data_IF_014425340506
#
_entry.id   IF_014425340506
#
_cell.length_a   1.000
_cell.length_b   1.000
_cell.length_c   1.000
_cell.angle_alpha   90.00
_cell.angle_beta   90.00
_cell.angle_gamma   90.00
#
_symmetry.space_group_name_H-M   'P 1'
#
loop_
_entity.id
_entity.type
_entity.pdbx_description
1 polymer ?
#
# COMPACT_ATOMS: atom_id res chain seq x y z
N UNK A 1 21.67 3.98 44.21
CA UNK A 1 20.24 4.72 44.19
C UNK A 1 19.94 5.32 43.04
N UNK A 2 21.11 6.42 42.48
CA UNK A 2 20.20 6.80 41.08
C UNK A 2 20.53 6.58 39.85
N UNK A 3 22.06 5.58 40.31
CA UNK A 3 22.80 4.69 38.78
C UNK A 3 21.25 3.20 38.83
N UNK A 4 20.78 3.16 39.74
CA UNK A 4 19.53 1.91 39.54
C UNK A 4 18.68 2.32 39.10
N UNK A 5 18.38 3.24 38.89
CA UNK A 5 17.07 4.09 38.87
C UNK A 5 16.83 4.02 37.01
N UNK A 6 18.24 4.75 36.77
CA UNK A 6 18.74 4.96 35.43
C UNK A 6 18.81 3.54 34.65
N UNK A 7 19.71 2.58 35.28
CA UNK A 7 19.68 1.23 34.91
C UNK A 7 18.36 0.68 34.10
N UNK A 8 17.25 0.61 35.24
CA UNK A 8 16.05 0.07 35.14
C UNK A 8 15.01 0.52 33.81
N UNK A 9 15.37 2.38 34.21
CA UNK A 9 14.67 2.62 32.79
C UNK A 9 15.29 2.74 31.23
N UNK A 10 16.48 2.55 31.37
CA UNK A 10 17.20 2.15 30.15
C UNK A 10 16.69 0.40 29.48
N UNK A 11 16.51 -0.33 30.35
CA UNK A 11 15.87 -1.75 30.25
C UNK A 11 14.79 -1.75 30.04
N UNK A 12 13.61 -1.20 30.80
CA UNK A 12 12.48 -1.10 30.49
C UNK A 12 11.90 -0.56 29.07
N UNK A 13 12.66 0.51 28.29
CA UNK A 13 12.60 1.35 27.20
C UNK A 13 13.15 0.69 26.23
N UNK A 14 13.84 -0.03 26.45
CA UNK A 14 14.77 -1.05 25.40
C UNK A 14 14.07 -2.46 25.37
N UNK A 15 13.26 -2.92 26.33
CA UNK A 15 12.22 -4.27 26.38
C UNK A 15 10.69 -3.74 25.50
N UNK A 16 10.45 -2.28 25.78
CA UNK A 16 9.24 -1.75 24.98
C UNK A 16 9.62 -1.31 23.68
N UNK A 17 10.78 -1.12 23.33
CA UNK A 17 11.60 -0.81 21.54
C UNK A 17 11.27 -2.21 20.84
N UNK A 18 12.01 -3.51 21.47
CA UNK A 18 11.76 -4.62 20.95
C UNK A 18 10.72 -5.07 21.28
N UNK A 19 9.59 -5.21 22.22
CA UNK A 19 8.21 -5.32 21.55
C UNK A 19 7.17 -4.86 21.00
N UNK A 20 7.22 -3.35 20.21
CA UNK A 20 6.99 -2.67 19.07
C UNK A 20 7.52 -3.28 18.29
N UNK A 21 8.71 -3.75 17.99
CA UNK A 21 9.51 -4.38 16.55
C UNK A 21 8.93 -5.64 16.22
N UNK A 22 8.71 -6.47 17.08
CA UNK A 22 8.18 -7.84 17.08
C UNK A 22 6.89 -7.50 16.66
N UNK A 23 5.71 -6.59 16.82
CA UNK A 23 4.61 -6.39 16.75
C UNK A 23 4.36 -5.80 14.97
N UNK A 24 5.14 -4.83 14.87
CA UNK A 24 5.35 -4.74 13.37
C UNK A 24 5.53 -5.68 12.54
N UNK A 25 6.54 -6.53 12.67
CA UNK A 25 6.92 -7.88 12.08
C UNK A 25 5.77 -9.01 11.71
N UNK A 26 4.97 -8.60 13.12
CA UNK A 26 3.73 -9.49 12.79
C UNK A 26 2.61 -9.11 12.05
N UNK A 27 2.84 -7.54 11.91
CA UNK A 27 1.53 -6.72 10.99
C UNK A 27 1.97 -7.09 9.70
N UNK A 28 3.05 -7.00 8.94
CA UNK A 28 3.71 -6.64 7.88
C UNK A 28 3.26 -8.28 7.90
N UNK A 29 3.39 -9.61 8.12
CA UNK A 29 3.14 -10.77 8.30
C UNK A 29 1.70 -11.33 7.31
N UNK A 30 0.79 -10.67 9.03
CA UNK A 30 -0.54 -10.16 8.31
C UNK A 30 -1.34 -9.56 7.25
N UNK A 31 -0.57 -8.43 6.75
CA UNK A 31 -0.61 -8.15 5.67
C UNK A 31 -0.07 -9.03 4.16
N UNK A 32 1.18 -9.06 4.21
CA UNK A 32 1.35 -10.63 3.30
C UNK A 32 0.05 -11.78 3.00
N UNK A 33 0.41 -12.56 4.20
CA UNK A 33 -0.72 -13.30 4.61
C UNK A 33 -1.95 -12.67 3.84
N UNK A 34 -2.70 -11.38 4.54
CA UNK A 34 -3.86 -11.39 3.67
C UNK A 34 -4.33 -10.88 2.04
N UNK A 35 -3.09 -10.71 1.51
CA UNK A 35 -2.95 -10.45 0.18
C UNK A 35 -2.92 -12.42 -0.17
N UNK A 36 -2.05 -12.84 -0.13
CA UNK A 36 -2.08 -14.36 -0.43
C UNK A 36 -2.80 -14.68 0.06
N UNK A 37 -4.11 -15.14 0.89
CA UNK A 37 -5.13 -15.92 1.51
C UNK A 37 -6.56 -15.56 0.25
N UNK A 38 -6.20 -14.34 -0.65
CA UNK A 38 -7.83 -14.06 -1.33
C UNK A 38 -8.58 -13.93 -0.78
N UNK A 39 -8.57 -13.49 0.63
CA UNK A 39 -10.13 -13.28 1.39
C UNK A 39 -9.92 -11.92 2.12
N UNK A 40 -10.99 -10.65 1.38
CA UNK A 40 -10.93 -9.50 1.53
C UNK A 40 -10.87 -9.52 3.11
N UNK A 41 -11.58 -9.86 3.79
CA UNK A 41 -11.85 -9.80 5.60
C UNK A 41 -10.60 -10.12 6.24
N UNK A 42 -9.64 -11.09 5.70
CA UNK A 42 -8.19 -11.45 6.31
C UNK A 42 -6.96 -10.05 5.64
N UNK A 43 -7.41 -9.49 4.37
CA UNK A 43 -6.59 -8.46 3.80
C UNK A 43 -6.62 -7.50 4.92
N UNK A 44 -8.06 -7.15 5.14
CA UNK A 44 -8.73 -5.48 6.33
C UNK A 44 -8.09 -5.88 7.53
N UNK A 45 -7.46 -7.00 7.89
CA UNK A 45 -7.63 -7.23 9.84
C UNK A 45 -6.22 -6.41 10.10
N UNK A 46 -5.50 -6.44 9.36
CA UNK A 46 -4.09 -5.46 9.90
C UNK A 46 -4.44 -4.12 9.77
N UNK A 47 -5.58 -3.78 9.15
CA UNK A 47 -5.62 -2.00 8.50
C UNK A 47 -6.17 -1.29 9.61
N UNK A 48 -5.96 -0.32 10.27
CA UNK A 48 -7.10 0.93 10.52
C UNK A 48 -8.09 1.15 10.16
N UNK A 49 -8.81 1.70 10.57
CA UNK A 49 -10.02 2.28 10.26
C UNK A 49 -9.85 3.55 9.39
N UNK A 50 -8.71 4.59 9.78
CA UNK A 50 -8.16 5.75 8.75
C UNK A 50 -7.37 4.85 7.95
N UNK A 51 -7.10 4.08 7.63
CA UNK A 51 -6.43 3.24 6.45
C UNK A 51 -6.07 4.27 4.99
N UNK A 52 -5.31 4.49 4.18
CA UNK A 52 -5.28 5.22 2.56
C UNK A 52 -4.25 4.13 2.39
N UNK A 53 -4.65 3.95 0.51
CA UNK A 53 -3.88 3.57 -0.23
C UNK A 53 -3.91 3.86 -1.29
N UNK A 54 -2.65 3.91 -2.22
CA UNK A 54 -2.13 4.93 -3.23
C UNK A 54 -1.19 4.02 -3.70
N UNK A 55 -1.19 3.92 -5.03
CA UNK A 55 -0.89 3.57 -6.20
C UNK A 55 -0.21 4.30 -6.84
N UNK A 56 1.52 4.06 -7.38
CA UNK A 56 2.43 4.47 -7.45
C UNK A 56 3.09 4.03 -9.03
N UNK A 57 3.18 4.90 -9.83
CA UNK A 57 3.50 6.09 -10.54
C UNK A 57 1.93 6.83 -10.33
N UNK A 58 2.06 8.46 -10.01
CA UNK A 58 0.87 8.82 -10.44
C UNK A 58 0.43 8.81 -12.02
N UNK A 59 1.31 8.86 -12.58
CA UNK A 59 0.19 8.58 -14.14
C UNK A 59 -0.28 7.34 -14.25
N UNK A 60 -0.19 6.78 -13.38
CA UNK A 60 -1.53 5.75 -13.80
C UNK A 60 -3.35 6.16 -13.75
N UNK A 61 -3.12 7.12 -12.86
CA UNK A 61 -4.12 7.77 -12.56
C UNK A 61 -5.12 7.52 -11.82
N UNK A 62 -4.67 6.58 -11.01
CA UNK A 62 -5.37 5.73 -10.24
C UNK A 62 -5.86 6.53 -9.16
N UNK A 63 -7.36 6.37 -8.38
CA UNK A 63 -7.08 6.90 -6.93
C UNK A 63 -6.76 6.42 -5.84
N UNK A 64 -6.55 7.50 -4.96
CA UNK A 64 -6.52 7.47 -3.50
C UNK A 64 -7.84 6.87 -2.65
N UNK A 65 -7.48 6.07 -1.94
CA UNK A 65 -8.83 4.33 -1.83
C UNK A 65 -8.45 5.02 -0.22
N UNK A 66 -9.42 4.65 0.66
CA UNK A 66 -9.63 4.28 1.84
C UNK A 66 -9.92 3.03 1.98
N UNK A 67 -10.24 2.87 3.42
CA UNK A 67 -10.49 1.07 3.64
C UNK A 67 -11.70 0.56 2.95
N UNK A 68 -12.54 1.04 3.02
CA UNK A 68 -13.53 0.57 1.95
C UNK A 68 -13.72 0.27 0.74
N UNK A 69 -13.41 1.75 0.07
CA UNK A 69 -13.29 1.72 -1.65
C UNK A 69 -11.90 0.59 -1.92
N UNK A 70 -10.69 0.67 -0.99
CA UNK A 70 -9.54 -0.45 -1.12
C UNK A 70 -10.47 -1.86 -0.80
N UNK A 71 -11.18 -2.16 -0.50
CA UNK A 71 -12.14 -3.34 0.00
C UNK A 71 -12.66 -4.16 -1.44
N UNK A 72 -13.27 -2.90 -2.08
CA UNK A 72 -14.35 -3.63 -3.12
C UNK A 72 -12.97 -3.85 -4.20
N UNK A 73 -11.84 -2.84 -4.34
CA UNK A 73 -10.89 -2.87 -5.29
C UNK A 73 -9.89 -4.38 -4.86
N UNK A 74 -9.88 -4.73 -4.06
CA UNK A 74 -9.26 -5.55 -3.58
C UNK A 74 -10.03 -7.17 -3.51
N UNK A 75 -11.36 -6.26 -3.39
CA UNK A 75 -12.74 -8.23 -4.07
C UNK A 75 -12.53 -8.04 -5.35
N UNK A 76 -12.07 -6.83 -6.26
CA UNK A 76 -12.54 -7.36 -7.68
C UNK A 76 -11.20 -7.96 -8.37
N UNK A 77 -10.18 -7.40 -7.74
CA UNK A 77 -8.94 -8.14 -7.97
C UNK A 77 -8.63 -9.42 -7.36
N UNK A 78 -9.00 -10.16 -6.57
CA UNK A 78 -9.09 -11.14 -6.03
C UNK A 78 -9.97 -12.37 -6.76
N UNK A 79 -10.83 -11.74 -7.25
CA UNK A 79 -12.15 -12.30 -8.20
C UNK A 79 -11.12 -13.08 -9.53
N UNK A 80 -10.04 -12.37 -10.15
CA UNK A 80 -9.51 -12.87 -10.91
C UNK A 80 -8.50 -13.81 -10.88
N UNK A 81 -7.96 -14.01 -9.61
CA UNK A 81 -7.23 -15.06 -9.29
C UNK A 81 -7.94 -16.66 -8.47
N UNK A 82 -7.23 -17.50 -8.81
CA UNK A 82 -7.47 -19.20 -8.22
C UNK A 82 -6.72 -19.22 -7.30
N UNK A 83 -5.30 -18.72 -7.24
CA UNK A 83 -4.19 -18.47 -6.66
C UNK A 83 -3.49 -17.36 -6.11
N UNK A 84 -2.91 -17.20 -5.41
CA UNK A 84 -2.31 -15.48 -5.34
C UNK A 84 -1.13 -16.39 -4.26
N UNK A 85 0.15 -14.76 -4.15
CA UNK A 85 0.94 -15.46 -3.03
C UNK A 85 1.74 -13.68 -3.74
N UNK A 86 2.19 -13.07 -2.37
CA UNK A 86 3.10 -12.05 -2.32
C UNK A 86 4.13 -12.26 -1.50
N UNK A 87 5.00 -12.17 -2.38
CA UNK A 87 6.43 -12.78 -2.00
C UNK A 87 7.44 -12.22 -1.72
N UNK A 88 7.85 -11.85 -0.47
CA UNK A 88 8.52 -10.47 -0.27
C UNK A 88 10.06 -11.07 -0.57
N UNK A 89 10.79 -10.09 -1.42
CA UNK A 89 12.41 -10.26 -1.96
C UNK A 89 13.54 -9.75 -0.65
N UNK A 90 12.93 -8.41 -0.34
CA UNK A 90 13.55 -7.86 0.46
C UNK A 90 12.62 -6.89 1.76
N UNK A 91 12.55 -6.66 3.32
CA UNK A 91 12.18 -6.27 3.87
C UNK A 91 12.63 -4.88 4.44
N UNK A 92 12.67 -3.42 4.27
CA UNK A 92 13.70 -2.73 4.89
C UNK A 92 12.82 -2.28 6.53
N UNK A 93 13.25 -1.94 7.45
CA UNK A 93 12.24 -1.63 8.40
C UNK A 93 12.82 0.34 9.09
N UNK A 94 12.44 1.14 8.66
CA UNK A 94 12.62 2.32 9.49
C UNK A 94 12.01 2.53 10.48
N UNK A 95 12.27 2.02 11.73
CA UNK A 95 11.63 2.28 13.07
C UNK A 95 11.48 4.04 13.30
N UNK A 96 12.26 5.04 13.15
CA UNK A 96 12.15 6.28 13.43
C UNK A 96 11.13 6.93 12.53
N UNK A 97 10.78 6.25 11.50
CA UNK A 97 9.53 6.95 10.47
C UNK A 97 8.99 6.41 10.54
N UNK A 98 8.46 5.04 11.70
CA UNK A 98 7.14 3.98 11.33
C UNK A 98 6.66 3.80 10.03
N UNK A 99 7.56 3.42 9.23
CA UNK A 99 7.48 2.62 7.44
C UNK A 99 8.60 1.57 7.34
N UNK A 100 7.67 0.61 6.90
CA UNK A 100 8.50 -0.72 6.26
C UNK A 100 8.11 -0.84 4.65
N UNK A 101 9.32 -0.50 3.70
CA UNK A 101 9.88 -1.22 2.84
C UNK A 101 9.77 -2.27 2.31
N UNK A 102 9.05 -2.72 1.42
CA UNK A 102 8.83 -4.14 1.06
C UNK A 102 8.81 -3.97 -0.39
N UNK A 103 10.55 -4.88 -0.67
CA UNK A 103 10.33 -5.22 -1.77
C UNK A 103 9.73 -6.81 -2.31
N UNK A 104 8.42 -6.59 -3.36
CA UNK A 104 7.82 -7.93 -3.49
C UNK A 104 7.73 -8.20 -4.98
N UNK A 105 7.38 -9.75 -5.15
CA UNK A 105 7.07 -10.34 -6.54
C UNK A 105 5.77 -10.95 -5.92
N UNK A 106 5.07 -10.74 -6.77
CA UNK A 106 2.87 -11.06 -7.26
C UNK A 106 3.37 -12.49 -7.93
N UNK A 107 2.85 -13.57 -7.59
CA UNK A 107 2.60 -14.86 -8.37
C UNK A 107 1.21 -14.74 -8.05
N UNK A 108 0.29 -15.19 -9.30
CA UNK A 108 -1.04 -15.77 -9.52
C UNK A 108 -1.05 -16.61 -10.24
N UNK A 109 -2.46 -17.41 -10.24
CA UNK A 109 -2.88 -18.06 -11.60
C UNK A 109 -4.16 -17.74 -11.55
N UNK A 110 -5.15 -16.83 -12.95
CA UNK A 110 -5.93 -16.62 -13.15
C UNK A 110 -6.97 -17.85 -12.83
N UNK A 111 -7.97 -17.51 -13.05
CA UNK A 111 -9.44 -17.92 -13.29
C UNK A 111 -10.07 -18.74 -14.25
N UNK A 112 -9.58 -17.55 -15.06
CA UNK A 112 -9.71 -17.86 -16.74
C UNK A 112 -8.80 -18.30 -17.07
N UNK A 113 -8.48 -19.22 -17.95
CA UNK A 113 -7.94 -20.21 -18.47
C UNK A 113 -6.20 -20.63 -18.04
N UNK A 114 -6.07 -20.51 -16.26
CA UNK A 114 -5.37 -20.91 -15.39
C UNK A 114 -3.64 -20.43 -15.50
N UNK A 115 -3.79 -19.08 -16.52
CA UNK A 115 -2.58 -18.44 -16.80
C UNK A 115 -1.79 -18.34 -15.47
N UNK A 116 -0.10 -18.30 -15.98
CA UNK A 116 0.20 -17.76 -14.65
C UNK A 116 0.43 -16.33 -14.50
N UNK A 117 0.48 -15.76 -13.96
CA UNK A 117 0.83 -14.06 -13.82
C UNK A 117 1.59 -13.61 -12.85
N UNK A 118 2.38 -13.40 -12.97
CA UNK A 118 3.87 -12.11 -12.46
C UNK A 118 3.57 -10.78 -12.45
N UNK A 119 3.79 -9.67 -11.19
CA UNK A 119 4.50 -8.56 -11.27
C UNK A 119 5.15 -8.75 -10.78
N UNK A 120 6.01 -7.33 -10.33
CA UNK A 120 6.49 -6.92 -8.72
C UNK A 120 5.48 -5.53 -8.68
N UNK A 121 6.43 -5.36 -7.19
CA UNK A 121 6.00 -4.08 -6.13
C UNK A 121 7.07 -3.62 -5.40
N UNK A 122 7.01 -2.41 -5.13
CA UNK A 122 7.43 -1.85 -4.29
C UNK A 122 6.52 -1.11 -2.94
N UNK A 123 6.34 -1.85 -1.79
CA UNK A 123 5.12 -1.26 -1.09
C UNK A 123 5.68 -0.71 0.17
N UNK A 124 5.66 0.69 0.33
CA UNK A 124 5.81 1.95 1.36
C UNK A 124 5.06 1.97 2.54
N UNK A 125 4.74 0.83 3.54
CA UNK A 125 3.79 0.56 4.85
C UNK A 125 4.15 1.49 5.65
N UNK A 126 3.38 2.56 6.32
CA UNK A 126 3.26 3.06 7.28
C UNK A 126 2.53 2.20 8.27
N UNK A 127 2.90 2.12 9.37
CA UNK A 127 2.44 1.64 10.38
C UNK A 127 2.01 2.65 11.73
N UNK A 128 1.36 2.41 12.39
CA UNK A 128 0.83 3.27 13.80
C UNK A 128 1.77 3.13 14.74
N UNK A 129 1.96 4.01 15.82
CA UNK A 129 2.96 4.25 16.73
C UNK A 129 3.19 2.61 16.91
N UNK A 130 2.78 1.87 17.98
CA UNK A 130 2.66 0.60 18.75
C UNK A 130 2.80 -0.36 17.86
N UNK A 131 2.87 -0.01 16.39
CA UNK A 131 3.26 -0.82 14.99
C UNK A 131 2.26 -2.31 15.01
N UNK A 132 0.91 -2.00 15.47
CA UNK A 132 -0.49 -3.28 15.53
C UNK A 132 -0.92 -2.84 14.39
N UNK A 133 -1.39 -1.81 13.63
CA UNK A 133 -2.30 -1.59 12.54
C UNK A 133 -1.60 -0.50 10.98
N UNK A 134 -1.40 -1.22 9.95
CA UNK A 134 -1.32 -0.33 8.93
C UNK A 134 -1.82 0.90 8.28
N UNK A 135 -1.65 2.15 8.40
CA UNK A 135 -2.24 3.49 8.27
C UNK A 135 -2.36 3.14 7.03
N UNK A 136 -1.01 3.27 6.03
CA UNK A 136 -1.19 3.33 4.55
C UNK A 136 -0.10 2.87 4.22
N UNK A 137 -0.43 2.70 2.78
CA UNK A 137 0.58 1.96 1.56
C UNK A 137 0.64 3.13 0.60
N UNK A 138 1.42 3.33 0.10
CA UNK A 138 2.07 3.52 -1.12
C UNK A 138 2.64 2.34 -1.88
N UNK A 139 1.96 2.40 -3.42
CA UNK A 139 2.29 1.02 -3.30
C UNK A 139 3.18 0.89 -5.43
N UNK A 140 4.34 0.88 -5.14
CA UNK A 140 4.67 1.32 -6.48
C UNK A 140 4.61 0.13 -7.39
N UNK A 141 4.36 -0.11 -8.43
CA UNK A 141 3.99 -1.59 -9.26
C UNK A 141 4.79 -0.95 -10.52
N UNK A 142 4.96 -2.22 -11.45
CA UNK A 142 5.22 -2.70 -12.80
C UNK A 142 4.30 -2.32 -13.55
N UNK A 143 3.53 -0.85 -14.03
CA UNK A 143 2.70 -0.32 -14.40
C UNK A 143 2.47 -0.86 -15.56
N UNK A 144 3.13 -2.10 -16.84
CA UNK A 144 3.32 -2.59 -17.93
C UNK A 144 2.36 -3.54 -16.97
N UNK A 145 2.57 -4.09 -16.38
CA UNK A 145 2.33 -5.71 -16.29
C UNK A 145 0.71 -5.34 -15.41
N UNK A 146 0.51 -4.45 -14.67
CA UNK A 146 -0.49 -3.55 -14.36
C UNK A 146 -1.53 -3.07 -15.43
N UNK A 147 -1.24 -2.58 -16.18
CA UNK A 147 -2.45 -2.19 -17.52
C UNK A 147 -2.87 -3.58 -18.29
N UNK A 148 -1.71 -4.69 -18.34
CA UNK A 148 -1.53 -5.84 -19.33
C UNK A 148 -3.00 -6.53 -18.69
N UNK A 149 -2.65 -6.62 -17.22
CA UNK A 149 -3.99 -7.19 -16.43
C UNK A 149 -4.65 -6.55 -16.63
N UNK A 150 -5.10 -5.31 -16.16
CA UNK A 150 -6.57 -4.92 -16.34
C UNK A 150 -6.56 -4.71 -17.94
N UNK A 151 -6.51 -4.92 -18.90
CA UNK A 151 -6.65 -4.72 -20.22
C UNK A 151 -6.98 -6.73 -20.47
N UNK A 152 -6.67 -7.50 -20.16
CA UNK A 152 -6.96 -9.21 -20.35
C UNK A 152 -8.51 -9.55 -19.24
N UNK A 153 -8.17 -8.95 -17.66
CA UNK A 153 -9.04 -10.05 -16.83
C UNK A 153 -9.59 -8.81 -16.06
N UNK A 154 -9.87 -7.66 -16.40
CA UNK A 154 -10.76 -6.43 -16.11
C UNK A 154 -11.80 -7.08 -16.18
N UNK A 155 -13.16 -7.66 -15.41
CA UNK A 155 -14.43 -7.30 -16.01
C UNK A 155 -14.81 -6.05 -16.41
N UNK A 156 -15.93 -6.18 -17.21
CA UNK A 156 -16.52 -5.34 -18.80
C UNK A 156 -17.28 -4.07 -17.72
N UNK A 157 -17.41 -4.38 -16.57
CA UNK A 157 -17.98 -3.00 -15.74
C UNK A 157 -16.82 -2.34 -14.72
N UNK A 158 -15.77 -2.87 -15.45
CA UNK A 158 -14.41 -1.97 -14.19
C UNK A 158 -14.20 -0.54 -14.94
N UNK A 159 -15.31 -0.02 -14.75
CA UNK A 159 -15.21 1.77 -14.67
C UNK A 159 -13.91 2.33 -13.57
N UNK A 160 -12.93 2.73 -14.61
CA UNK A 160 -12.26 3.98 -13.76
C UNK A 160 -13.11 5.02 -13.97
N UNK A 161 -13.36 5.37 -12.62
CA UNK A 161 -14.37 6.58 -12.77
C UNK A 161 -13.33 7.62 -12.92
N UNK A 162 -13.61 8.22 -14.21
CA UNK A 162 -12.80 8.98 -14.99
C UNK A 162 -13.85 10.51 -13.88
N UNK A 163 -13.69 10.69 -13.29
CA UNK A 163 -14.06 11.87 -12.83
C UNK A 163 -13.70 13.18 -13.73
N UNK A 164 -14.44 13.31 -14.66
CA UNK A 164 -14.25 14.52 -15.79
C UNK A 164 -14.59 15.49 -15.43
N UNK A 165 -13.11 16.01 -14.20
CA UNK A 165 -12.87 17.67 -14.25
C UNK A 165 -12.67 18.11 -15.44
N UNK A 166 -13.70 19.31 -15.83
CA UNK A 166 -13.69 20.04 -17.02
C UNK A 166 -12.49 20.81 -16.80
N UNK A 167 -11.57 21.23 -17.50
CA UNK A 167 -10.47 21.85 -17.37
C UNK A 167 -11.80 23.70 -17.35
N UNK A 168 -10.96 23.85 -16.02
CA UNK A 168 -11.58 25.63 -16.34
C UNK A 168 -10.80 26.08 -16.90
N UNK A 169 -11.46 26.71 -17.61
CA UNK A 169 -11.08 28.04 -18.94
C UNK A 169 -10.11 28.81 -18.21
N UNK A 170 -9.19 28.63 -18.34
CA UNK A 170 -7.99 29.64 -18.19
C UNK A 170 -8.27 31.08 -18.72
N UNK A 171 -8.79 31.98 -18.30
CA UNK A 171 -9.05 33.67 -19.27
C UNK A 171 -7.45 34.01 -19.23
N UNK A 172 -6.60 34.15 -19.96
CA UNK A 172 -5.60 34.91 -20.03
C UNK A 172 -6.31 36.28 -19.82
N UNK A 173 -5.74 36.74 -18.63
CA UNK A 173 -5.37 38.01 -18.40
C UNK A 173 -3.84 38.50 -18.66
N UNK A 174 -4.06 39.23 -20.65
CA UNK A 174 -2.53 40.34 -20.41
C UNK A 174 -2.96 41.41 -20.32
N UNK A 175 -1.77 41.77 -18.78
CA UNK A 175 -1.31 43.28 -18.66
C UNK A 175 -0.37 43.20 -17.72
N UNK A 176 0.45 43.75 -17.75
CA UNK A 176 1.73 44.63 -17.06
C UNK A 176 3.12 43.88 -17.55
N UNK A 177 3.44 45.09 -18.48
CA UNK A 177 4.95 45.30 -18.57
C UNK A 177 5.68 45.33 -16.86
N UNK A 178 7.11 44.45 -16.84
CA UNK A 178 7.59 45.07 -16.16
C UNK A 178 9.23 45.24 -16.69
N UNK A 179 8.97 46.93 -16.39
CA UNK A 179 10.56 47.61 -16.59
C UNK A 179 11.82 47.10 -15.93
N UNK A 180 12.66 46.52 -16.18
CA UNK A 180 14.37 46.61 -15.19
C UNK A 180 14.59 47.64 -15.62
N UNK A 181 14.96 48.69 -14.09
CA UNK A 181 16.07 49.35 -14.48
C UNK A 181 17.41 48.88 -13.51
#
# INVERSE_FOLDING_TARGET
MMADMMMAHLLDSRADTESIRLQRVETIHALLGGYSSLSVPQLLKPLSLDFTHHVLPASLGMPVRDRESFSQHAQTIFSIFSAFKMIPDAIYDDDAQGVVVIHSRMEGITKQGSQRWTNECVMMVRLSQDGREVVSIQEFVDSAKAIEMKAKFAPRNFTSETTTSTPAKMERRVSGTLVFT
#
